data_IF_741907406149
#
_entry.id   IF_741907406149
#
_cell.length_a   1.000
_cell.length_b   1.000
_cell.length_c   1.000
_cell.angle_alpha   90.00
_cell.angle_beta   90.00
_cell.angle_gamma   90.00
#
_symmetry.space_group_name_H-M   'P 1'
#
loop_
_entity.id
_entity.type
_entity.pdbx_description
1 polymer ?
#
# COMPACT_ATOMS: atom_id res chain seq x y z
N UNK A 1 3.42 21.38 -4.05
CA UNK A 1 4.84 20.30 -3.76
C UNK A 1 5.86 19.82 -4.94
N UNK A 2 6.83 20.08 -4.30
CA UNK A 2 8.05 20.06 -6.21
C UNK A 2 7.63 18.86 -6.96
N UNK A 3 7.69 17.03 -6.06
CA UNK A 3 7.53 16.02 -6.56
C UNK A 3 6.13 15.93 -6.85
N UNK A 4 5.33 15.96 -6.07
CA UNK A 4 3.42 16.04 -6.72
C UNK A 4 3.53 16.93 -8.27
N UNK A 5 3.96 17.90 -8.21
CA UNK A 5 4.16 18.40 -10.09
C UNK A 5 4.92 18.10 -10.90
N UNK A 6 6.16 17.49 -10.23
CA UNK A 6 6.51 16.56 -11.46
C UNK A 6 6.17 15.46 -11.81
N UNK A 7 5.48 14.42 -10.79
CA UNK A 7 4.72 13.32 -10.88
C UNK A 7 3.63 13.61 -12.15
N UNK A 8 2.57 14.29 -11.87
CA UNK A 8 1.41 15.04 -12.37
C UNK A 8 2.17 15.28 -14.03
N UNK A 9 2.85 16.32 -14.10
CA UNK A 9 3.62 16.35 -15.58
C UNK A 9 4.51 15.52 -16.47
N UNK A 10 5.21 14.42 -15.69
CA UNK A 10 6.02 13.69 -16.51
C UNK A 10 5.35 12.26 -16.12
N UNK A 11 4.66 12.05 -15.11
CA UNK A 11 4.01 10.48 -14.99
C UNK A 11 2.25 10.63 -15.55
N UNK A 12 2.21 10.23 -16.56
CA UNK A 12 0.94 9.75 -17.35
C UNK A 12 0.22 8.36 -17.35
N UNK A 13 -0.29 8.34 -17.19
CA UNK A 13 -1.05 7.01 -17.01
C UNK A 13 -1.68 6.66 -19.07
N UNK A 14 -1.32 5.75 -19.49
CA UNK A 14 -2.30 5.41 -20.55
C UNK A 14 -4.23 5.77 -20.64
N UNK A 15 -4.21 6.28 -21.56
CA UNK A 15 -5.59 6.10 -21.64
C UNK A 15 -6.86 5.24 -21.01
N UNK A 16 -6.29 4.03 -21.42
CA UNK A 16 -6.94 2.75 -20.65
C UNK A 16 -6.61 2.64 -19.71
N UNK A 17 -5.58 2.99 -18.86
CA UNK A 17 -5.26 2.46 -17.24
C UNK A 17 -5.77 3.79 -16.86
N UNK A 18 -5.92 4.75 -17.09
CA UNK A 18 -6.59 6.01 -16.26
C UNK A 18 -8.03 5.76 -16.39
N UNK A 19 -8.36 5.46 -17.06
CA UNK A 19 -9.93 4.88 -17.44
C UNK A 19 -10.35 3.92 -15.99
N UNK A 20 -9.10 2.63 -16.09
CA UNK A 20 -9.74 1.21 -15.67
C UNK A 20 -9.67 2.08 -13.54
N UNK A 21 -8.42 3.20 -13.56
CA UNK A 21 -8.34 3.52 -12.29
C UNK A 21 -9.49 4.28 -11.94
N UNK A 22 -10.07 5.34 -12.58
CA UNK A 22 -11.39 6.14 -12.27
C UNK A 22 -12.57 4.72 -12.56
N UNK A 23 -13.10 3.77 -12.98
CA UNK A 23 -13.49 3.09 -12.87
C UNK A 23 -13.77 2.15 -11.60
N UNK A 24 -12.26 1.83 -11.14
CA UNK A 24 -12.15 1.18 -9.56
C UNK A 24 -12.12 2.32 -8.58
N UNK A 25 -11.98 3.11 -8.91
CA UNK A 25 -12.09 4.52 -7.64
C UNK A 25 -13.52 4.29 -7.56
N UNK A 26 -14.44 5.05 -8.63
CA UNK A 26 -16.25 5.01 -8.53
C UNK A 26 -16.69 3.78 -7.77
N UNK A 27 -16.43 2.35 -8.24
CA UNK A 27 -16.75 1.29 -7.49
C UNK A 27 -16.19 1.18 -6.03
N UNK A 28 -15.21 1.65 -5.62
CA UNK A 28 -15.10 1.16 -4.45
C UNK A 28 -14.72 2.50 -3.29
N UNK A 29 -14.70 3.69 -3.72
CA UNK A 29 -13.89 4.58 -2.60
C UNK A 29 -15.21 5.90 -2.55
N UNK A 30 -15.31 5.96 -3.92
CA UNK A 30 -16.55 7.30 -4.30
C UNK A 30 -17.91 6.86 -3.47
N UNK A 31 -18.42 8.00 -2.71
CA UNK A 31 -19.75 7.87 -1.93
C UNK A 31 -19.35 7.21 -0.90
N UNK A 32 -17.76 6.62 -0.12
CA UNK A 32 -18.10 5.69 1.15
C UNK A 32 -17.67 6.63 2.08
N UNK A 33 -17.78 7.99 2.31
CA UNK A 33 -17.46 8.85 3.38
C UNK A 33 -15.77 9.23 3.67
N UNK A 34 -15.08 8.90 5.10
CA UNK A 34 -13.91 9.46 5.13
C UNK A 34 -13.62 8.14 5.22
N UNK A 35 -12.33 7.90 4.05
CA UNK A 35 -11.36 6.57 3.97
C UNK A 35 -10.10 6.93 4.26
N UNK A 36 -9.37 6.37 5.30
CA UNK A 36 -8.29 5.84 5.85
C UNK A 36 -7.68 5.00 4.31
N UNK A 37 -6.50 5.40 3.61
CA UNK A 37 -5.63 4.90 2.60
C UNK A 37 -4.73 4.41 3.67
N UNK A 38 -4.07 2.90 3.85
CA UNK A 38 -3.18 2.45 4.07
C UNK A 38 -2.36 1.68 3.05
N UNK A 39 -0.81 1.38 3.48
CA UNK A 39 0.06 0.86 2.58
C UNK A 39 1.04 0.45 3.47
N UNK A 40 0.71 -1.11 3.57
CA UNK A 40 1.48 -2.24 4.12
C UNK A 40 2.99 -2.86 3.39
N UNK A 41 3.75 -2.56 3.86
CA UNK A 41 5.33 -3.28 2.75
C UNK A 41 5.40 -4.10 4.26
N UNK A 42 5.62 -5.50 3.77
CA UNK A 42 6.00 -6.74 4.44
C UNK A 42 7.65 -6.97 4.76
N UNK A 43 8.15 -6.95 6.04
CA UNK A 43 10.04 -6.94 5.95
C UNK A 43 10.44 -7.91 5.93
N UNK A 44 9.48 -8.94 5.69
CA UNK A 44 10.36 -10.07 4.79
C UNK A 44 11.19 -10.12 3.66
N UNK A 45 10.64 -8.71 3.42
CA UNK A 45 11.83 -8.57 2.13
C UNK A 45 13.07 -8.34 2.15
N UNK A 46 13.54 -7.93 3.67
CA UNK A 46 14.83 -8.22 4.05
C UNK A 46 15.55 -8.38 4.73
N UNK A 47 15.08 -9.76 4.74
CA UNK A 47 15.76 -11.07 5.44
C UNK A 47 16.71 -11.55 4.06
N UNK A 48 17.78 -10.89 3.90
CA UNK A 48 19.12 -11.55 3.57
C UNK A 48 19.25 -13.30 3.81
N UNK A 49 18.83 -13.94 3.00
CA UNK A 49 19.16 -15.33 3.25
C UNK A 49 20.46 -16.04 2.97
N UNK A 50 20.94 -15.15 1.70
CA UNK A 50 22.03 -15.28 0.90
C UNK A 50 23.23 -15.30 1.55
N UNK A 51 23.39 -14.83 3.10
CA UNK A 51 24.69 -14.42 3.85
C UNK A 51 25.26 -12.81 2.88
N UNK A 52 24.57 -12.34 2.11
CA UNK A 52 25.42 -11.21 2.10
C UNK A 52 25.01 -9.70 2.59
N UNK A 53 24.11 -10.12 3.87
CA UNK A 53 23.82 -8.72 4.55
C UNK A 53 22.73 -8.23 3.72
N UNK A 54 22.02 -7.79 5.02
CA UNK A 54 20.64 -6.95 4.77
C UNK A 54 20.86 -5.83 3.96
N UNK A 55 20.18 -5.18 3.10
CA UNK A 55 20.60 -3.92 2.06
C UNK A 55 20.38 -3.03 3.19
N UNK A 56 21.35 -2.49 3.13
CA UNK A 56 21.86 -1.49 4.40
C UNK A 56 21.21 -0.24 3.97
N UNK A 57 20.53 0.85 4.58
CA UNK A 57 19.80 1.83 4.60
C UNK A 57 18.40 1.38 4.18
N UNK A 58 17.62 -0.18 4.19
CA UNK A 58 16.60 -0.26 3.47
C UNK A 58 15.70 -0.04 5.00
N UNK A 59 14.39 1.25 5.13
CA UNK A 59 13.40 1.42 5.74
C UNK A 59 13.02 0.22 6.42
N UNK A 60 13.31 -0.13 7.89
CA UNK A 60 12.23 -1.13 8.62
C UNK A 60 11.09 -0.34 8.58
N UNK A 61 9.83 -1.78 8.28
CA UNK A 61 8.30 -1.98 8.63
C UNK A 61 7.89 -2.41 9.84
N UNK A 62 6.97 -1.46 10.21
CA UNK A 62 6.51 -2.38 11.45
C UNK A 62 5.79 -3.49 11.51
N UNK A 63 5.08 -3.72 12.35
CA UNK A 63 4.95 -5.44 12.41
C UNK A 63 3.28 -5.07 12.22
N UNK A 64 2.66 -5.91 11.88
CA UNK A 64 1.53 -5.53 11.33
C UNK A 64 0.59 -5.86 12.16
N UNK A 65 0.75 -6.46 13.82
CA UNK A 65 -0.02 -6.18 14.89
C UNK A 65 0.03 -4.50 15.33
N UNK A 66 1.23 -3.71 15.17
CA UNK A 66 1.51 -2.55 15.30
C UNK A 66 0.88 -1.77 14.16
N UNK A 67 0.90 -1.95 13.17
CA UNK A 67 -0.01 -1.47 11.93
C UNK A 67 -1.42 -1.58 12.32
N UNK A 68 -2.12 -2.43 12.61
CA UNK A 68 -3.79 -2.62 13.10
C UNK A 68 -3.96 -1.67 14.23
N UNK A 69 -3.07 -1.54 15.58
CA UNK A 69 -3.33 -0.73 16.36
C UNK A 69 -3.33 0.61 15.66
N UNK A 70 -2.48 0.94 15.11
CA UNK A 70 -2.36 2.54 14.37
C UNK A 70 -3.09 2.74 13.80
N UNK A 71 -4.09 2.20 12.84
CA UNK A 71 -5.09 2.12 12.36
C UNK A 71 -6.33 2.46 12.90
N UNK A 72 -6.22 1.62 13.81
CA UNK A 72 -7.69 1.87 15.10
C UNK A 72 -7.53 3.58 15.35
N UNK A 73 -6.41 3.78 15.98
CA UNK A 73 -5.86 4.78 16.49
C UNK A 73 -6.25 6.40 15.32
N UNK A 74 -5.88 6.04 13.74
CA UNK A 74 -5.93 7.24 13.09
C UNK A 74 -7.46 6.86 12.48
N UNK A 75 -8.32 5.70 12.30
CA UNK A 75 -10.03 5.25 12.18
C UNK A 75 -10.51 6.39 13.06
N UNK A 76 -9.75 6.53 14.55
CA UNK A 76 -11.15 7.44 15.57
C UNK A 76 -10.80 8.83 15.54
N UNK A 77 -9.08 9.19 15.41
CA UNK A 77 -8.83 10.35 15.40
C UNK A 77 -8.93 11.29 14.48
N UNK A 78 -9.09 10.92 13.60
CA UNK A 78 -9.25 11.24 11.59
C UNK A 78 -10.64 10.75 11.04
N UNK A 79 -11.71 10.39 12.19
CA UNK A 79 -13.03 10.31 12.08
C UNK A 79 -12.88 9.16 10.69
N UNK A 80 -12.47 8.91 10.05
CA UNK A 80 -12.18 7.86 9.08
C UNK A 80 -13.26 6.38 9.28
N UNK A 81 -14.20 6.14 8.57
CA UNK A 81 -15.44 5.30 7.88
C UNK A 81 -14.99 4.15 7.61
N UNK A 82 -13.99 3.83 7.00
CA UNK A 82 -13.57 2.99 6.35
C UNK A 82 -12.30 2.48 5.91
N UNK A 83 -11.11 1.87 5.71
CA UNK A 83 -9.75 1.99 5.38
C UNK A 83 -9.44 1.49 3.96
N UNK A 84 -8.99 1.53 3.44
CA UNK A 84 -8.76 1.08 2.02
C UNK A 84 -7.13 0.91 1.95
N UNK A 85 -7.11 -0.76 1.71
CA UNK A 85 -5.92 -1.71 2.24
C UNK A 85 -5.20 -1.22 0.58
N UNK A 86 -3.31 -1.33 0.91
CA UNK A 86 -2.81 -1.87 -0.19
C UNK A 86 -1.30 -2.59 0.07
N UNK A 87 -1.35 -3.64 0.05
CA UNK A 87 -0.08 -4.41 0.60
C UNK A 87 -0.09 -5.51 -1.06
N UNK A 88 1.43 -6.24 -0.82
CA UNK A 88 1.49 -6.98 -1.47
C UNK A 88 1.22 -8.07 -0.89
N UNK A 89 1.03 -8.47 0.64
CA UNK A 89 0.79 -9.67 1.26
C UNK A 89 -0.03 -10.12 1.43
N UNK A 90 -0.73 -11.56 0.99
CA UNK A 90 -1.97 -12.17 0.84
C UNK A 90 -2.33 -12.26 2.60
N UNK A 91 -1.33 -12.65 3.34
CA UNK A 91 -1.51 -12.85 5.05
C UNK A 91 -1.93 -11.31 5.68
N UNK A 92 -1.16 -10.44 5.16
CA UNK A 92 -1.43 -9.02 5.64
C UNK A 92 -3.00 -8.56 5.13
N UNK A 93 -3.21 -8.87 4.37
CA UNK A 93 -4.72 -8.52 3.65
C UNK A 93 -5.50 -9.33 4.01
N UNK A 94 -5.31 -10.64 4.82
CA UNK A 94 -6.19 -11.77 5.22
C UNK A 94 -6.56 -11.22 6.80
N UNK A 95 -5.66 -10.53 7.30
CA UNK A 95 -6.06 -10.09 8.81
C UNK A 95 -6.59 -8.98 8.77
N UNK A 96 -6.50 -7.67 7.79
CA UNK A 96 -7.01 -6.85 8.03
C UNK A 96 -8.22 -7.03 7.33
N UNK A 97 -8.97 -7.62 6.94
CA UNK A 97 -10.63 -8.07 6.22
C UNK A 97 -10.84 -9.06 7.39
N UNK A 98 -10.44 -9.76 8.17
CA UNK A 98 -10.64 -10.25 9.65
C UNK A 98 -11.01 -9.36 10.39
N UNK A 99 -10.15 -8.41 10.64
CA UNK A 99 -10.39 -7.20 11.58
C UNK A 99 -11.84 -6.34 11.09
N UNK A 100 -11.40 -5.72 10.22
CA UNK A 100 -12.14 -4.99 9.73
C UNK A 100 -13.41 -4.58 8.61
N UNK A 101 -13.79 -6.46 8.31
CA UNK A 101 -14.91 -6.98 7.99
C UNK A 101 -14.84 -6.13 6.59
N UNK A 102 -16.43 -5.99 6.50
CA UNK A 102 -16.89 -4.59 5.35
C UNK A 102 -16.38 -3.11 5.33
N UNK A 103 -15.69 -3.00 6.40
CA UNK A 103 -15.04 -1.51 6.21
C UNK A 103 -13.57 -1.47 5.50
N UNK A 104 -12.92 -2.81 5.26
CA UNK A 104 -11.75 -3.11 4.64
C UNK A 104 -12.07 -3.40 3.02
N UNK A 105 -11.37 -2.06 2.32
CA UNK A 105 -11.75 -1.77 1.41
C UNK A 105 -10.57 -2.02 0.25
N UNK A 106 -10.30 -3.01 -1.12
CA UNK A 106 -9.34 -3.22 -1.44
C UNK A 106 -10.32 -3.53 -3.06
N UNK A 107 -9.00 -3.20 -4.03
CA UNK A 107 -9.06 -3.60 -5.26
C UNK A 107 -8.94 -5.16 -5.45
N UNK A 108 -9.42 -6.22 -6.08
CA UNK A 108 -9.34 -7.14 -6.41
C UNK A 108 -7.86 -7.65 -7.64
N UNK A 109 -6.42 -8.53 -6.93
CA UNK A 109 -5.65 -8.53 -7.50
C UNK A 109 -4.55 -9.16 -6.81
N UNK A 110 -3.74 -10.49 -7.88
CA UNK A 110 -3.06 -11.37 -6.99
C UNK A 110 -1.87 -10.70 -6.15
N UNK A 111 -1.95 -11.11 -5.28
CA UNK A 111 -1.11 -11.10 -4.17
C UNK A 111 -0.10 -12.31 -4.21
N UNK A 112 1.07 -11.81 -3.40
CA UNK A 112 2.22 -12.85 -2.94
C UNK A 112 1.60 -13.74 -1.73
N UNK A 113 1.68 -14.79 -2.46
CA UNK A 113 1.53 -16.18 -1.80
C UNK A 113 2.85 -16.59 -0.64
N UNK A 114 3.65 -16.08 -0.65
CA UNK A 114 4.99 -16.87 -0.51
C UNK A 114 5.61 -16.09 1.05
N UNK A 115 4.74 -15.37 1.65
CA UNK A 115 5.03 -14.67 2.59
C UNK A 115 4.56 -15.66 3.75
N UNK A 116 5.54 -16.42 4.37
CA UNK A 116 4.95 -17.31 6.21
C UNK A 116 5.70 -16.76 6.88
N UNK A 117 5.54 -16.65 7.57
CA UNK A 117 6.04 -15.92 9.22
C UNK A 117 6.99 -16.29 9.33
N UNK A 118 8.29 -16.11 9.73
CA UNK A 118 9.06 -16.95 10.10
C UNK A 118 10.49 -17.73 9.11
N UNK A 119 9.76 -17.59 7.62
CA UNK A 119 10.33 -18.43 6.59
C UNK A 119 11.13 -17.53 5.50
N UNK A 120 12.01 -17.31 5.42
CA UNK A 120 13.44 -16.86 4.77
C UNK A 120 12.88 -16.20 2.99
N UNK A 121 12.61 -15.54 2.55
CA UNK A 121 12.44 -15.28 1.20
C UNK A 121 13.62 -15.05 0.59
N UNK A 122 13.80 -16.02 -0.65
CA UNK A 122 14.59 -16.26 -1.21
C UNK A 122 15.07 -15.11 -2.11
N UNK A 123 14.55 -14.74 -2.94
CA UNK A 123 14.93 -13.81 -3.83
C UNK A 123 13.23 -12.89 -4.60
N UNK A 124 13.50 -11.95 -5.04
CA UNK A 124 12.98 -11.04 -5.82
C UNK A 124 11.61 -11.50 -6.16
N UNK A 125 12.36 -12.58 -7.27
CA UNK A 125 11.20 -13.34 -8.63
C UNK A 125 10.14 -14.02 -7.22
N UNK A 126 10.50 -14.67 -6.13
CA UNK A 126 9.86 -15.63 -5.07
C UNK A 126 8.78 -14.68 -4.58
N UNK A 127 8.58 -13.47 -4.81
CA UNK A 127 7.54 -12.25 -4.54
C UNK A 127 6.74 -11.72 -5.16
N UNK A 128 7.10 -12.13 -6.68
CA UNK A 128 6.13 -11.80 -7.36
C UNK A 128 4.83 -12.39 -7.69
N UNK A 129 3.81 -11.74 -7.73
CA UNK A 129 2.48 -12.23 -7.50
C UNK A 129 2.52 -13.55 -8.96
N UNK A 130 1.58 -14.67 -8.47
CA UNK A 130 1.80 -15.54 -9.78
C UNK A 130 0.82 -14.82 -10.91
N UNK A 131 0.41 -15.07 -12.47
CA UNK A 131 0.38 -14.55 -12.94
C UNK A 131 0.72 -13.52 -14.31
N UNK A 132 0.11 -13.21 -15.30
CA UNK A 132 1.05 -11.97 -16.17
C UNK A 132 1.40 -10.89 -14.93
N UNK A 133 2.89 -10.61 -15.36
CA UNK A 133 3.43 -9.66 -15.17
C UNK A 133 3.15 -7.88 -15.17
N UNK A 134 2.94 -7.60 -16.26
CA UNK A 134 1.84 -6.56 -16.82
C UNK A 134 0.45 -6.51 -16.70
N UNK A 135 -0.03 -7.16 -16.34
CA UNK A 135 -1.31 -7.45 -15.31
C UNK A 135 -1.11 -7.10 -14.07
N UNK A 136 -0.43 -7.35 -13.28
CA UNK A 136 -0.08 -7.45 -11.91
C UNK A 136 0.68 -5.67 -11.48
N UNK A 137 1.25 -5.55 -12.83
CA UNK A 137 2.05 -4.18 -12.87
C UNK A 137 1.05 -3.11 -12.80
N UNK A 138 0.01 -3.27 -13.78
CA UNK A 138 -1.01 -2.65 -14.23
C UNK A 138 -2.39 -2.52 -12.51
N UNK A 139 -2.23 -3.21 -12.09
CA UNK A 139 -3.20 -4.14 -11.31
C UNK A 139 -2.46 -2.85 -9.66
N UNK A 140 -1.29 -2.87 -9.66
CA UNK A 140 -0.31 -2.05 -8.68
C UNK A 140 -0.23 -0.43 -9.24
N UNK A 141 -0.48 -0.22 -9.81
CA UNK A 141 -0.57 1.08 -10.33
C UNK A 141 -2.16 1.58 -10.19
N UNK A 142 -3.24 0.83 -10.56
CA UNK A 142 -4.45 0.91 -9.93
C UNK A 142 -4.29 1.27 -8.26
N UNK A 143 -4.06 0.50 -7.51
CA UNK A 143 -3.81 0.40 -6.23
C UNK A 143 -3.70 1.57 -5.61
N UNK A 144 -2.19 1.87 -6.06
CA UNK A 144 -1.75 3.33 -5.75
C UNK A 144 -2.35 4.53 -5.65
N UNK A 145 -2.77 4.14 -6.91
CA UNK A 145 -3.51 5.65 -7.64
C UNK A 145 -5.11 5.78 -6.71
N UNK A 146 -5.44 4.15 -6.38
CA UNK A 146 -7.12 4.66 -5.50
C UNK A 146 -6.23 4.71 -4.06
N UNK A 147 -5.14 4.68 -3.93
CA UNK A 147 -4.66 4.83 -1.98
C UNK A 147 -4.48 6.71 -2.24
N UNK A 148 -4.31 7.42 -3.52
CA UNK A 148 -4.05 8.62 -3.75
C UNK A 148 -5.33 9.53 -3.48
N UNK A 149 -6.21 8.58 -3.59
CA UNK A 149 -7.61 9.20 -3.85
C UNK A 149 -8.25 9.09 -1.99
N UNK A 150 -7.67 8.29 -1.11
CA UNK A 150 -8.50 8.36 -0.03
C UNK A 150 -7.95 9.78 0.98
N UNK A 151 -8.84 10.06 1.88
CA UNK A 151 -9.01 11.58 3.11
C UNK A 151 -7.87 11.00 3.51
N UNK A 152 -7.23 10.62 3.96
CA UNK A 152 -6.26 10.02 4.92
C UNK A 152 -4.98 9.51 4.25
N UNK A 153 -3.97 9.10 5.17
CA UNK A 153 -2.90 8.65 4.66
C UNK A 153 -2.23 7.48 5.84
N UNK A 154 -1.80 6.68 5.95
CA UNK A 154 -0.96 5.56 7.01
C UNK A 154 -0.48 4.52 5.90
N UNK A 155 1.00 4.69 6.20
CA UNK A 155 1.77 4.01 5.33
C UNK A 155 2.95 3.76 6.29
N UNK A 156 3.40 2.79 5.74
CA UNK A 156 4.97 2.13 6.14
C UNK A 156 6.52 3.43 5.12
N UNK A 157 6.86 3.00 5.35
CA UNK A 157 8.21 3.61 4.79
C UNK A 157 8.75 2.95 3.52
N UNK A 158 7.86 3.17 2.37
CA UNK A 158 8.12 2.24 1.15
C UNK A 158 7.30 3.17 0.11
N UNK A 159 8.21 2.99 -1.05
CA UNK A 159 7.45 3.21 -2.51
C UNK A 159 6.20 3.69 -3.02
N UNK A 160 5.11 2.42 -2.50
CA UNK A 160 4.14 2.35 -2.97
C UNK A 160 3.32 3.87 -1.80
N UNK A 161 3.41 4.08 -0.61
CA UNK A 161 3.12 4.85 0.24
C UNK A 161 3.71 6.12 -0.27
N UNK A 162 5.03 6.30 -0.85
CA UNK A 162 5.55 7.91 -1.30
C UNK A 162 4.62 8.03 -2.40
N UNK A 163 4.64 6.97 -3.67
CA UNK A 163 3.84 7.37 -4.44
C UNK A 163 2.64 7.95 -4.34
N UNK A 164 1.67 7.01 -3.91
CA UNK A 164 0.23 7.95 -3.54
C UNK A 164 0.09 9.25 -2.49
N UNK A 165 1.69 9.60 -2.04
CA UNK A 165 1.61 11.07 -1.39
C UNK A 165 1.72 12.08 -2.73
N UNK A 166 2.69 11.60 -3.51
CA UNK A 166 3.21 12.28 -4.28
C UNK A 166 2.25 12.82 -5.73
N UNK A 167 1.12 11.78 -5.38
CA UNK A 167 0.24 11.93 -6.47
C UNK A 167 -1.06 12.23 -6.34
N UNK A 168 -1.42 12.25 -4.95
CA UNK A 168 -2.46 12.99 -3.45
C UNK A 168 -2.55 14.51 -3.87
N UNK A 169 -0.75 14.41 -4.29
CA UNK A 169 -0.27 15.97 -4.47
C UNK A 169 -0.55 17.22 -3.04
N UNK A 170 -0.43 16.22 -2.24
CA UNK A 170 -0.59 17.19 -0.54
C UNK A 170 -2.33 17.61 -0.47
N UNK A 171 -3.15 16.78 -0.76
CA UNK A 171 -4.73 16.94 -0.49
C UNK A 171 -4.71 16.28 0.44
N UNK A 172 -4.43 15.12 1.25
CA UNK A 172 -4.58 14.10 2.11
C UNK A 172 -4.83 15.34 3.28
N UNK A 173 -5.87 15.12 4.14
CA UNK A 173 -6.21 15.77 5.61
C UNK A 173 -5.33 15.22 6.30
N UNK A 174 -4.66 13.91 6.25
CA UNK A 174 -4.05 13.78 7.41
C UNK A 174 -3.15 12.60 7.17
N UNK A 175 -1.59 12.53 7.35
CA UNK A 175 -0.47 11.65 6.65
C UNK A 175 0.33 11.23 7.93
N UNK A 176 0.33 9.76 8.28
CA UNK A 176 0.96 9.34 9.38
C UNK A 176 2.26 8.48 8.48
N UNK A 177 3.70 7.99 8.20
CA UNK A 177 3.94 7.34 7.94
C UNK A 177 5.63 6.74 8.89
N UNK A 178 5.37 5.63 9.28
CA UNK A 178 6.16 4.86 10.20
C UNK A 178 7.59 5.35 9.75
N UNK A 179 8.08 5.60 10.96
CA UNK A 179 10.06 6.27 11.03
C UNK A 179 10.55 5.10 12.01
N UNK A 180 10.66 4.14 11.97
CA UNK A 180 11.27 2.81 12.74
C UNK A 180 12.74 2.98 12.48
N UNK A 181 13.40 3.75 11.40
CA UNK A 181 14.66 3.98 11.09
C UNK A 181 15.34 2.94 9.74
N UNK A 182 16.20 2.81 9.66
CA UNK A 182 17.36 1.27 8.37
C UNK A 182 18.07 0.43 9.22
N UNK A 183 17.73 -0.90 8.86
CA UNK A 183 18.42 -1.57 8.87
C UNK A 183 19.82 -1.32 8.79
#
# INVERSE_FOLDING_TARGET
>A
HKWGYLIRKYFRLTEELQKKCEELYDKIIKGRGRVLGICIRNNFSVLDITGAGLSHNHPRQPELVRFIDEIYKCMQLWKCDYIYAMTDDTYAMQELQQEFGDKCLRIERNLSTNFKEGQPVKLAEDRAPEGDTVENNKAYICDTYLLSKCTALLSGNCGGGRMAYYWNNGQYENVKVFQDGNY
#
